data_IF_176187250232
#
_entry.id   IF_176187250232
#
_cell.length_a   1.000
_cell.length_b   1.000
_cell.length_c   1.000
_cell.angle_alpha   90.00
_cell.angle_beta   90.00
_cell.angle_gamma   90.00
#
_symmetry.space_group_name_H-M   'P 1'
#
loop_
_entity.id
_entity.type
_entity.pdbx_description
1 polymer ?
#
# COMPACT_ATOMS: atom_id res chain seq x y z
N UNK A 1 -13.06 34.00 -50.92
CA UNK A 1 -11.91 33.60 -50.09
C UNK A 1 -11.41 32.27 -50.80
N UNK A 2 -10.15 32.54 -51.91
CA UNK A 2 -9.47 31.24 -51.54
C UNK A 2 -8.29 30.66 -50.70
N UNK A 3 -8.48 29.54 -50.06
CA UNK A 3 -7.60 29.14 -49.56
C UNK A 3 -6.18 29.51 -49.50
N UNK A 4 -5.54 29.73 -49.04
CA UNK A 4 -4.07 30.16 -48.60
C UNK A 4 -3.45 28.53 -48.42
N UNK A 5 -3.38 27.42 -49.20
CA UNK A 5 -2.88 26.32 -48.92
C UNK A 5 -1.41 26.31 -49.56
N UNK A 6 -0.05 26.13 -48.65
CA UNK A 6 1.19 26.19 -48.87
C UNK A 6 1.39 24.73 -48.94
N UNK A 7 1.75 24.15 -49.80
CA UNK A 7 2.44 22.57 -49.40
C UNK A 7 3.69 22.57 -48.42
N UNK A 8 4.66 24.00 -48.56
CA UNK A 8 5.66 23.83 -48.09
C UNK A 8 5.04 24.05 -46.36
N UNK A 9 3.76 24.34 -45.56
CA UNK A 9 3.46 24.42 -44.29
C UNK A 9 3.20 22.64 -44.00
N UNK A 10 2.69 22.27 -44.78
CA UNK A 10 1.79 20.69 -44.54
C UNK A 10 3.56 20.16 -44.51
N UNK A 11 4.40 20.24 -45.53
CA UNK A 11 5.71 19.05 -45.49
C UNK A 11 6.33 19.75 -43.50
N UNK A 12 6.87 21.18 -43.38
CA UNK A 12 7.40 21.53 -42.24
C UNK A 12 6.25 20.59 -41.07
N UNK A 13 4.99 20.84 -41.12
CA UNK A 13 4.53 20.17 -39.93
C UNK A 13 4.26 18.41 -39.40
N UNK A 14 4.44 17.83 -41.38
CA UNK A 14 4.92 16.80 -41.12
C UNK A 14 5.96 16.02 -40.48
N UNK A 15 7.30 17.14 -40.90
CA UNK A 15 8.78 16.75 -40.65
C UNK A 15 8.10 16.65 -38.91
N UNK A 16 7.66 18.09 -38.23
CA UNK A 16 7.30 18.21 -36.44
C UNK A 16 7.18 17.01 -36.32
N UNK A 17 5.87 16.64 -37.08
CA UNK A 17 5.44 15.22 -36.34
C UNK A 17 6.44 13.88 -36.24
N UNK A 18 7.12 13.80 -37.15
CA UNK A 18 7.64 12.26 -37.75
C UNK A 18 9.04 12.41 -36.39
N UNK A 19 9.06 13.74 -35.75
CA UNK A 19 10.24 14.32 -34.74
C UNK A 19 9.81 13.93 -33.06
N UNK A 20 8.50 14.35 -33.58
CA UNK A 20 7.81 14.20 -32.20
C UNK A 20 7.51 12.56 -32.18
N UNK A 21 7.38 11.81 -32.60
CA UNK A 21 7.29 10.31 -32.88
C UNK A 21 8.16 9.03 -32.35
N UNK A 22 9.43 10.28 -33.54
CA UNK A 22 10.90 9.59 -32.90
C UNK A 22 11.18 9.60 -31.20
N UNK A 23 11.10 10.80 -30.69
CA UNK A 23 10.96 11.51 -29.76
C UNK A 23 10.37 10.49 -28.58
N UNK A 24 8.89 10.30 -28.94
CA UNK A 24 7.69 9.33 -27.83
C UNK A 24 8.50 7.61 -28.07
N UNK A 25 8.62 7.60 -29.44
CA UNK A 25 9.53 6.07 -29.33
C UNK A 25 10.42 5.92 -28.52
N UNK A 26 11.41 6.87 -28.11
CA UNK A 26 12.50 7.02 -27.36
C UNK A 26 12.12 6.72 -25.94
N UNK A 27 11.20 7.51 -25.64
CA UNK A 27 11.09 7.78 -24.27
C UNK A 27 10.33 6.47 -23.64
N UNK A 28 9.57 5.76 -24.70
CA UNK A 28 8.78 3.86 -24.38
C UNK A 28 9.70 3.10 -24.23
N UNK A 29 11.06 3.11 -24.56
CA UNK A 29 12.09 2.12 -24.91
C UNK A 29 13.14 2.32 -23.67
N UNK A 30 12.88 4.00 -23.00
CA UNK A 30 13.29 4.42 -22.08
C UNK A 30 12.51 3.32 -20.61
N UNK A 31 11.26 3.41 -20.57
CA UNK A 31 10.08 3.44 -19.96
C UNK A 31 10.32 1.68 -19.79
N UNK A 32 10.52 1.30 -20.91
CA UNK A 32 10.16 -0.30 -20.77
C UNK A 32 11.60 -0.98 -19.69
N UNK A 33 12.97 -0.26 -20.34
CA UNK A 33 13.88 -0.41 -19.80
C UNK A 33 13.91 -0.25 -18.15
N UNK A 34 13.46 0.48 -17.69
CA UNK A 34 12.97 0.86 -16.62
C UNK A 34 12.20 0.38 -15.54
N UNK A 35 11.07 -0.18 -16.46
CA UNK A 35 10.02 -1.60 -15.73
C UNK A 35 10.77 -2.76 -15.68
N UNK A 36 11.75 -3.12 -16.60
CA UNK A 36 12.11 -4.75 -16.38
C UNK A 36 13.67 -4.42 -15.62
N UNK A 37 14.22 -2.93 -15.42
CA UNK A 37 15.11 -3.46 -14.05
C UNK A 37 14.32 -3.30 -12.72
N UNK A 38 13.10 -2.53 -12.43
CA UNK A 38 12.36 -2.83 -11.15
C UNK A 38 11.64 -4.70 -11.15
N UNK A 39 11.13 -4.59 -12.04
CA UNK A 39 11.03 -6.35 -12.08
C UNK A 39 12.37 -7.57 -11.53
N UNK A 40 13.26 -7.09 -11.73
CA UNK A 40 14.41 -8.08 -11.56
C UNK A 40 14.84 -7.74 -9.92
N UNK A 41 14.30 -5.75 -9.75
CA UNK A 41 14.86 -5.98 -8.43
C UNK A 41 13.91 -6.24 -7.30
N UNK A 42 12.52 -6.70 -7.81
CA UNK A 42 11.50 -7.15 -7.27
C UNK A 42 11.51 -8.57 -6.88
N UNK A 43 12.22 -9.39 -8.62
CA UNK A 43 12.08 -10.81 -7.80
C UNK A 43 13.95 -11.09 -7.27
N UNK A 44 14.54 -10.04 -6.87
CA UNK A 44 15.51 -10.59 -6.04
C UNK A 44 15.30 -10.13 -4.53
N UNK A 45 14.23 -9.22 -4.15
CA UNK A 45 13.75 -8.85 -2.61
C UNK A 45 12.84 -10.44 -2.63
N UNK A 46 11.75 -11.00 -3.62
CA UNK A 46 11.40 -11.55 -3.55
C UNK A 46 11.92 -12.92 -3.06
N UNK A 47 13.25 -13.65 -3.74
CA UNK A 47 14.47 -14.70 -2.85
C UNK A 47 14.77 -14.00 -1.96
N UNK A 48 15.37 -13.01 -1.49
CA UNK A 48 15.56 -12.59 -0.03
C UNK A 48 14.44 -13.18 0.97
N UNK A 49 13.41 -12.17 0.64
CA UNK A 49 11.95 -13.15 1.73
C UNK A 49 11.76 -14.57 1.56
N UNK A 50 11.81 -15.05 0.94
CA UNK A 50 12.10 -16.55 0.83
C UNK A 50 13.28 -17.78 1.21
N UNK A 51 14.01 -16.74 0.93
CA UNK A 51 15.67 -17.14 1.83
C UNK A 51 15.47 -17.06 3.50
N UNK A 52 14.88 -15.73 3.39
CA UNK A 52 14.43 -15.75 5.22
C UNK A 52 13.41 -16.61 5.90
N UNK A 53 12.13 -16.80 5.10
CA UNK A 53 11.16 -17.73 5.60
C UNK A 53 11.83 -19.04 5.79
N UNK A 54 12.64 -19.74 5.02
CA UNK A 54 13.30 -21.14 5.20
C UNK A 54 14.86 -21.12 6.12
N UNK A 55 15.15 -19.65 6.35
CA UNK A 55 16.31 -19.82 8.06
C UNK A 55 15.08 -19.89 8.68
N UNK A 56 13.98 -18.91 9.00
CA UNK A 56 13.17 -18.78 10.31
C UNK A 56 12.38 -20.05 10.08
N UNK A 57 12.03 -20.87 9.06
CA UNK A 57 11.60 -22.31 9.35
C UNK A 57 12.29 -23.67 9.72
N UNK A 58 13.48 -23.11 9.66
CA UNK A 58 14.85 -23.96 10.16
C UNK A 58 14.90 -23.78 11.36
N UNK A 59 14.80 -22.62 11.82
CA UNK A 59 15.03 -22.29 13.29
C UNK A 59 14.02 -22.52 13.96
N UNK A 60 12.24 -22.91 13.92
CA UNK A 60 11.40 -23.17 14.48
C UNK A 60 11.40 -24.99 14.46
N UNK A 61 11.80 -25.39 13.72
CA UNK A 61 11.82 -26.64 13.46
C UNK A 61 12.65 -27.53 14.49
N UNK A 62 14.27 -26.63 15.03
CA UNK A 62 15.05 -27.52 15.57
C UNK A 62 15.22 -26.97 16.86
N UNK A 63 13.72 -27.41 17.65
CA UNK A 63 13.74 -27.27 19.32
C UNK A 63 14.01 -28.43 19.83
N UNK A 64 13.78 -29.58 19.11
CA UNK A 64 13.49 -31.12 19.68
C UNK A 64 14.67 -31.77 19.19
N UNK A 65 16.12 -31.39 18.68
CA UNK A 65 16.99 -32.54 19.08
C UNK A 65 18.18 -32.16 19.60
N UNK A 66 19.26 -32.95 19.98
CA UNK A 66 19.67 -32.24 20.86
C UNK A 66 21.15 -31.65 20.33
N UNK A 67 21.92 -30.72 20.70
CA UNK A 67 23.85 -30.94 20.54
C UNK A 67 23.84 -31.51 19.05
N UNK A 68 23.63 -30.44 17.81
CA UNK A 68 24.55 -29.98 17.31
C UNK A 68 25.76 -28.68 17.70
N UNK A 69 27.07 -29.60 17.41
CA UNK A 69 28.02 -28.66 17.46
C UNK A 69 27.85 -27.46 16.59
N UNK A 70 27.56 -26.22 16.41
CA UNK A 70 27.26 -25.04 15.77
C UNK A 70 28.88 -24.64 15.47
N UNK A 71 29.78 -25.58 14.86
CA UNK A 71 31.36 -24.85 14.44
C UNK A 71 30.81 -23.43 13.76
N UNK A 72 31.07 -22.43 13.94
CA UNK A 72 30.97 -20.86 13.44
C UNK A 72 31.80 -21.29 11.91
N UNK A 73 31.20 -20.63 11.34
CA UNK A 73 31.84 -20.21 10.07
C UNK A 73 30.14 -18.60 9.36
N UNK A 74 30.40 -17.64 9.16
CA UNK A 74 29.29 -17.10 8.60
C UNK A 74 29.53 -17.45 6.69
N UNK A 75 29.23 -18.24 6.33
CA UNK A 75 29.54 -18.57 4.72
C UNK A 75 28.46 -17.47 3.92
N UNK A 76 28.77 -16.62 3.79
CA UNK A 76 28.42 -15.78 2.81
C UNK A 76 28.76 -16.28 1.48
N UNK A 77 28.24 -17.11 1.21
CA UNK A 77 28.04 -18.21 -0.19
C UNK A 77 28.02 -16.93 -1.32
N UNK A 78 28.48 -16.46 -1.82
CA UNK A 78 28.54 -15.67 -3.07
C UNK A 78 28.17 -16.83 -4.00
N UNK A 79 26.78 -16.75 -4.32
CA UNK A 79 26.57 -17.93 -5.58
C UNK A 79 27.26 -16.68 -6.79
N UNK A 80 28.53 -17.48 -6.82
CA UNK A 80 29.29 -17.80 -8.27
C UNK A 80 28.81 -18.18 -9.22
N UNK A 81 27.98 -17.50 -10.12
CA UNK A 81 27.27 -18.14 -10.99
C UNK A 81 28.14 -18.53 -12.36
N UNK A 82 28.14 -20.00 -12.13
CA UNK A 82 28.50 -20.94 -12.99
C UNK A 82 28.05 -22.27 -13.36
N UNK A 83 28.26 -22.99 -13.88
CA UNK A 83 26.81 -23.67 -14.59
C UNK A 83 27.33 -24.78 -13.91
N UNK A 84 25.92 -26.16 -13.83
CA UNK A 84 26.30 -27.29 -13.76
C UNK A 84 26.65 -28.74 -12.76
N UNK A 85 25.54 -29.29 -12.86
CA UNK A 85 25.88 -30.63 -12.16
C UNK A 85 25.79 -30.77 -10.82
N UNK A 86 24.13 -31.67 -10.54
CA UNK A 86 24.05 -32.98 -9.36
C UNK A 86 24.79 -33.03 -8.02
N UNK A 87 23.76 -32.86 -7.25
CA UNK A 87 24.75 -33.12 -6.11
C UNK A 87 23.48 -34.60 -5.42
N UNK A 88 22.99 -35.87 -5.51
CA UNK A 88 22.33 -36.11 -4.69
C UNK A 88 23.14 -36.60 -3.21
N UNK A 89 22.21 -36.84 -2.12
CA UNK A 89 22.93 -37.40 -0.63
C UNK A 89 21.97 -37.56 0.28
N UNK A 90 21.45 -39.31 0.47
CA UNK A 90 21.15 -40.06 1.03
C UNK A 90 21.76 -40.05 2.54
N UNK A 91 20.05 -39.94 3.37
CA UNK A 91 20.36 -39.94 4.53
C UNK A 91 18.86 -40.16 5.25
N UNK A 92 19.29 -41.64 5.98
CA UNK A 92 18.54 -43.06 6.43
C UNK A 92 17.41 -43.23 7.20
N UNK A 93 16.42 -43.82 7.05
CA UNK A 93 15.23 -44.05 7.21
C UNK A 93 15.30 -45.07 8.79
N UNK A 94 15.30 -44.79 10.08
CA UNK A 94 15.00 -45.76 10.85
C UNK A 94 14.33 -45.06 12.16
N UNK A 95 13.22 -46.26 12.27
CA UNK A 95 12.35 -45.95 13.36
C UNK A 95 12.43 -46.95 14.85
N UNK A 96 12.14 -46.47 15.64
CA UNK A 96 10.80 -47.53 16.00
C UNK A 96 10.40 -46.27 17.61
N UNK A 97 9.13 -46.82 17.74
CA UNK A 97 8.65 -46.87 19.36
C UNK A 97 7.79 -45.82 20.07
N UNK A 98 6.69 -45.95 20.18
CA UNK A 98 5.07 -45.68 20.77
C UNK A 98 6.32 -44.93 22.52
N UNK A 99 5.02 -44.14 22.81
CA UNK A 99 3.47 -44.13 23.74
C UNK A 99 3.06 -42.99 24.25
N UNK A 100 1.87 -42.68 23.75
CA UNK A 100 0.87 -43.09 24.92
C UNK A 100 1.17 -42.29 26.41
N UNK A 101 0.22 -41.07 26.22
CA UNK A 101 -0.69 -40.73 28.07
C UNK A 101 -0.96 -39.78 27.98
N UNK A 102 -2.99 -39.33 27.23
CA UNK A 102 -3.44 -38.35 27.73
C UNK A 102 -2.64 -36.99 29.03
N UNK A 103 -3.21 -36.06 29.13
CA UNK A 103 -3.43 -35.47 30.46
C UNK A 103 -4.34 -33.90 30.04
N UNK A 104 -5.40 -33.73 30.15
CA UNK A 104 -6.28 -32.19 30.41
C UNK A 104 -5.77 -31.44 31.48
N UNK A 105 -5.62 -30.43 31.40
CA UNK A 105 -6.11 -29.75 32.03
C UNK A 105 -6.51 -28.09 31.87
N UNK A 106 -7.28 -27.62 32.12
CA UNK A 106 -7.71 -26.22 32.16
C UNK A 106 -6.42 -25.69 32.83
N UNK A 107 -5.98 -24.17 32.27
CA UNK A 107 -5.33 -23.48 33.14
C UNK A 107 -5.84 -21.74 32.99
N UNK A 108 -7.06 -21.22 33.50
CA UNK A 108 -7.48 -19.78 33.22
C UNK A 108 -5.94 -18.72 34.10
N UNK A 109 -4.73 -19.12 33.08
CA UNK A 109 -3.74 -17.94 33.72
C UNK A 109 -4.25 -16.74 33.00
N UNK A 110 -4.92 -15.87 34.22
CA UNK A 110 -5.32 -14.15 34.12
C UNK A 110 -3.71 -14.13 33.98
N UNK A 111 -3.05 -13.72 32.30
CA UNK A 111 -1.73 -13.31 32.29
C UNK A 111 -2.33 -11.29 32.58
N UNK A 112 -2.08 -10.46 33.54
CA UNK A 112 -2.06 -9.24 33.61
C UNK A 112 -1.71 -8.69 32.28
N UNK A 113 -2.58 -8.31 31.03
CA UNK A 113 -1.75 -7.47 29.82
C UNK A 113 -1.27 -5.98 30.74
N UNK A 114 0.06 -5.98 30.69
CA UNK A 114 0.66 -4.82 30.33
C UNK A 114 0.29 -4.43 28.51
N UNK A 115 -0.12 -3.61 28.16
CA UNK A 115 -0.44 -3.05 26.85
C UNK A 115 1.33 -3.15 26.16
N UNK A 116 1.28 -4.43 25.47
CA UNK A 116 2.75 -4.63 24.86
C UNK A 116 2.97 -3.91 23.60
N UNK A 117 3.44 -2.93 23.27
CA UNK A 117 2.96 -2.28 22.43
C UNK A 117 3.88 -2.80 20.68
N UNK A 118 4.03 -3.67 21.17
CA UNK A 118 5.29 -4.47 20.07
C UNK A 118 3.77 -5.04 18.61
N UNK A 119 2.97 -4.21 18.09
CA UNK A 119 3.02 -4.30 16.67
C UNK A 119 3.19 -5.08 16.18
N UNK A 120 2.78 -6.29 16.08
CA UNK A 120 3.62 -7.47 14.93
C UNK A 120 2.87 -7.16 13.62
N UNK A 121 3.58 -7.23 12.58
CA UNK A 121 3.64 -7.21 11.31
C UNK A 121 2.12 -7.81 10.80
N UNK A 122 1.91 -8.78 11.53
CA UNK A 122 0.03 -9.46 11.37
C UNK A 122 -0.52 -8.44 11.74
N UNK A 123 -0.80 -7.76 12.80
CA UNK A 123 -1.54 -6.49 13.23
C UNK A 123 -1.40 -5.54 11.89
N UNK A 124 -0.13 -5.23 11.50
CA UNK A 124 -0.49 -4.03 10.34
C UNK A 124 -1.01 -4.52 9.19
N UNK A 125 -0.83 -5.76 9.30
CA UNK A 125 -1.70 -6.78 8.12
C UNK A 125 -3.35 -6.62 8.27
N UNK A 126 -3.96 -7.00 9.18
CA UNK A 126 -4.83 -7.39 9.79
C UNK A 126 -5.92 -5.37 9.68
N UNK A 127 -4.67 -4.53 9.78
CA UNK A 127 -5.87 -3.30 9.80
C UNK A 127 -5.45 -2.90 8.52
N UNK A 128 -5.01 -3.37 7.16
CA UNK A 128 -5.13 -3.24 6.04
C UNK A 128 -6.07 -4.20 5.11
N UNK A 129 -6.44 -4.96 5.91
CA UNK A 129 -7.97 -6.20 5.44
C UNK A 129 -8.90 -5.58 5.91
N UNK A 130 -9.13 -4.46 6.66
CA UNK A 130 -10.45 -4.14 7.54
C UNK A 130 -10.86 -2.88 6.81
N UNK A 131 -10.01 -1.88 5.98
CA UNK A 131 -10.47 -0.64 5.31
C UNK A 131 -11.85 -0.74 4.21
N UNK A 132 -12.11 0.06 4.01
CA UNK A 132 -13.57 -0.41 3.38
C UNK A 132 -13.29 0.60 2.41
N UNK A 133 -13.91 0.51 1.10
CA UNK A 133 -13.49 1.64 0.38
C UNK A 133 -15.48 1.72 0.04
N UNK A 134 -15.66 2.95 -0.24
CA UNK A 134 -17.30 3.54 -0.89
C UNK A 134 -17.34 3.16 -2.49
N UNK A 135 -18.21 2.20 -2.51
CA UNK A 135 -18.62 2.41 -3.82
C UNK A 135 -19.49 3.83 -4.42
N UNK A 136 -19.55 4.48 -5.80
CA UNK A 136 -19.82 5.67 -6.27
C UNK A 136 -21.23 5.84 -5.57
N UNK A 137 -22.40 4.94 -5.14
CA UNK A 137 -23.84 4.80 -4.85
C UNK A 137 -23.97 5.22 -3.48
N UNK A 138 -22.95 4.61 -2.72
CA UNK A 138 -22.57 4.41 -1.06
C UNK A 138 -22.49 6.21 -0.96
N UNK A 139 -21.41 6.43 -1.31
CA UNK A 139 -20.90 7.54 -1.28
C UNK A 139 -21.83 8.77 -1.37
N UNK A 140 -22.61 8.70 -2.69
CA UNK A 140 -23.55 9.30 -2.74
C UNK A 140 -24.18 9.43 -1.72
N UNK A 141 -24.91 8.23 -1.28
CA UNK A 141 -25.83 8.42 0.00
C UNK A 141 -25.12 9.24 1.38
N UNK A 142 -23.80 8.72 1.71
CA UNK A 142 -23.22 9.34 2.47
C UNK A 142 -23.00 11.01 2.81
N UNK A 143 -22.67 11.16 1.29
CA UNK A 143 -23.08 13.53 1.21
C UNK A 143 -24.40 13.21 1.35
N UNK A 144 -25.43 13.06 1.09
CA UNK A 144 -26.93 13.27 1.11
C UNK A 144 -27.08 13.26 2.24
N UNK A 145 -26.55 12.43 3.33
CA UNK A 145 -26.90 12.04 4.68
C UNK A 145 -26.36 13.75 5.45
N UNK A 146 -24.88 13.76 5.03
CA UNK A 146 -23.97 15.46 5.68
C UNK A 146 -25.24 16.23 4.99
N UNK A 147 -25.78 16.52 3.83
CA UNK A 147 -26.23 17.45 3.11
C UNK A 147 -27.32 18.08 4.23
N UNK A 148 -28.37 16.54 4.49
CA UNK A 148 -29.63 16.66 4.93
C UNK A 148 -29.57 16.92 6.65
N UNK A 149 -28.11 16.84 7.11
CA UNK A 149 -28.16 16.91 8.39
C UNK A 149 -28.37 18.19 8.85
N UNK A 150 -29.37 18.66 10.08
CA UNK A 150 -29.74 19.62 10.59
C UNK A 150 -28.66 20.28 11.48
N UNK A 151 -27.20 19.66 11.79
CA UNK A 151 -26.22 20.88 12.13
C UNK A 151 -25.25 20.25 11.93
N UNK A 152 -24.16 21.06 11.91
CA UNK A 152 -23.02 21.16 11.70
C UNK A 152 -21.98 19.96 12.94
N UNK A 153 -22.55 19.95 14.15
CA UNK A 153 -22.18 18.68 14.79
C UNK A 153 -22.43 17.28 14.50
N UNK A 154 -24.14 17.42 13.68
CA UNK A 154 -24.33 15.93 13.33
C UNK A 154 -23.41 15.47 12.31
N UNK A 155 -23.45 16.92 11.63
CA UNK A 155 -22.63 16.47 10.38
C UNK A 155 -20.97 16.38 10.34
N UNK A 156 -20.34 16.37 11.29
CA UNK A 156 -19.10 15.64 11.89
C UNK A 156 -19.25 14.18 12.32
N UNK A 157 -20.39 14.29 13.07
CA UNK A 157 -20.73 12.68 13.66
C UNK A 157 -21.29 11.68 13.01
N UNK A 158 -20.85 11.88 11.34
CA UNK A 158 -21.79 11.04 10.32
C UNK A 158 -20.42 10.63 9.63
N UNK A 159 -19.09 11.59 9.69
CA UNK A 159 -17.79 11.38 9.15
C UNK A 159 -17.04 10.06 9.65
N UNK A 160 -17.42 11.03 11.46
CA UNK A 160 -16.71 10.35 12.24
C UNK A 160 -17.36 8.65 12.32
N UNK A 161 -18.38 8.48 12.65
CA UNK A 161 -18.77 7.26 12.32
C UNK A 161 -18.12 6.24 11.24
N UNK A 162 -18.46 6.89 9.93
CA UNK A 162 -18.09 6.01 9.00
C UNK A 162 -16.10 5.77 8.96
N UNK A 163 -15.41 6.53 9.38
CA UNK A 163 -13.95 6.44 9.72
C UNK A 163 -13.78 5.50 10.66
N UNK A 164 -14.50 5.53 11.94
CA UNK A 164 -14.49 4.29 12.63
C UNK A 164 -15.11 2.89 13.04
N UNK A 165 -15.58 3.00 11.65
CA UNK A 165 -16.21 1.84 10.53
C UNK A 165 -15.02 1.04 10.09
N UNK A 166 -14.27 2.16 9.68
CA UNK A 166 -12.62 1.45 8.37
C UNK A 166 -12.92 2.24 7.32
N UNK A 167 -13.42 3.33 7.17
CA UNK A 167 -14.32 3.51 5.57
C UNK A 167 -12.55 4.45 5.63
N UNK A 168 -12.35 4.25 4.21
CA UNK A 168 -11.39 5.42 3.56
C UNK A 168 -12.12 5.82 2.22
N UNK A 169 -11.63 6.90 1.87
CA UNK A 169 -12.36 7.78 0.96
C UNK A 169 -10.61 7.99 0.09
N UNK A 170 -11.42 8.12 -1.03
CA UNK A 170 -10.41 8.05 -2.74
C UNK A 170 -10.22 9.77 -2.61
N UNK A 171 -8.95 10.23 -3.35
CA UNK A 171 -9.03 11.96 -3.59
C UNK A 171 -9.96 12.45 -3.62
N UNK A 172 -10.65 12.12 -4.91
CA UNK A 172 -11.76 12.56 -5.38
C UNK A 172 -12.75 12.96 -3.69
N UNK A 173 -13.28 11.95 -3.21
CA UNK A 173 -14.31 12.02 -2.25
C UNK A 173 -13.65 12.62 -1.10
N UNK A 174 -12.12 13.09 -1.01
CA UNK A 174 -11.79 13.92 0.17
C UNK A 174 -12.21 15.38 -0.32
N UNK A 175 -12.11 15.22 -1.39
CA UNK A 175 -12.20 16.66 -2.63
C UNK A 175 -14.17 17.17 -2.24
N UNK A 176 -14.72 15.86 -2.32
CA UNK A 176 -16.34 16.84 -2.18
C UNK A 176 -16.49 16.72 -0.71
N UNK A 177 -15.74 16.21 0.11
CA UNK A 177 -15.76 16.29 2.03
C UNK A 177 -15.44 17.84 2.32
N UNK A 178 -14.36 18.45 1.30
CA UNK A 178 -13.74 19.32 2.09
C UNK A 178 -14.23 20.41 1.28
N UNK A 179 -15.29 20.53 -0.06
CA UNK A 179 -16.17 21.68 -0.08
C UNK A 179 -17.17 21.65 1.20
N UNK A 180 -17.74 20.65 1.36
CA UNK A 180 -18.75 20.52 2.31
C UNK A 180 -17.81 21.17 3.88
N UNK A 181 -16.61 21.24 3.73
CA UNK A 181 -16.00 21.81 5.15
C UNK A 181 -16.47 23.25 5.91
N UNK A 182 -16.86 24.00 5.32
CA UNK A 182 -17.40 25.86 5.68
C UNK A 182 -18.99 25.18 6.46
N UNK A 183 -19.54 24.10 6.34
CA UNK A 183 -20.50 23.90 7.05
C UNK A 183 -20.62 22.93 8.26
N UNK A 184 -19.28 22.39 8.45
CA UNK A 184 -18.94 21.66 9.28
C UNK A 184 -18.18 22.74 11.29
N UNK A 185 -18.28 21.81 12.51
CA UNK A 185 -18.58 22.49 13.59
C UNK A 185 -17.02 22.94 13.95
N UNK A 186 -15.78 21.72 13.66
CA UNK A 186 -14.43 21.98 13.81
C UNK A 186 -13.65 20.99 12.66
N UNK A 187 -13.57 22.35 11.86
CA UNK A 187 -12.63 22.17 10.66
C UNK A 187 -11.54 21.27 11.30
N UNK A 188 -10.97 21.71 11.93
CA UNK A 188 -9.55 20.86 12.49
C UNK A 188 -9.91 19.80 12.67
N UNK A 189 -11.14 19.18 13.68
CA UNK A 189 -11.01 17.93 13.92
C UNK A 189 -11.27 17.18 12.36
N UNK A 190 -12.20 17.61 11.91
CA UNK A 190 -13.05 17.08 10.27
C UNK A 190 -11.38 17.08 9.49
N UNK A 191 -10.19 17.37 9.38
CA UNK A 191 -9.30 17.70 8.51
C UNK A 191 -8.23 16.52 9.26
N UNK A 192 -8.19 16.39 10.53
CA UNK A 192 -7.35 15.16 11.48
C UNK A 192 -7.87 13.84 11.05
N UNK A 193 -9.26 14.03 10.97
CA UNK A 193 -9.52 12.09 10.83
C UNK A 193 -10.23 12.00 9.01
N UNK A 194 -10.33 13.32 8.34
CA UNK A 194 -9.54 12.48 6.59
C UNK A 194 -7.95 11.99 6.56
N UNK A 195 -7.20 13.21 7.15
CA UNK A 195 -5.89 12.78 6.85
C UNK A 195 -5.47 11.06 7.29
N UNK A 196 -5.81 10.56 8.05
CA UNK A 196 -6.22 9.23 8.81
C UNK A 196 -7.18 8.26 7.63
N UNK A 197 -8.10 9.11 6.80
CA UNK A 197 -8.89 8.10 6.04
C UNK A 197 -8.40 7.67 4.56
N UNK A 198 -7.61 8.39 4.32
CA UNK A 198 -6.93 8.90 2.67
C UNK A 198 -6.69 7.65 2.35
N UNK A 199 -7.02 7.04 1.07
CA UNK A 199 -6.94 5.73 0.71
C UNK A 199 -5.77 5.86 -0.29
N UNK A 200 -6.29 6.76 -1.66
CA UNK A 200 -5.45 7.10 -2.53
C UNK A 200 -3.99 8.06 -2.25
N UNK A 201 -2.80 7.61 -1.65
CA UNK A 201 -2.68 8.87 -1.11
C UNK A 201 -1.10 9.15 -2.33
N UNK A 202 -1.11 8.18 -3.27
CA UNK A 202 -0.04 7.90 -4.55
C UNK A 202 -0.86 9.64 -5.66
N UNK A 203 -2.35 9.82 -5.22
CA UNK A 203 -2.93 10.65 -5.93
C UNK A 203 -3.16 11.98 -5.53
N UNK A 204 -2.38 12.20 -4.64
CA UNK A 204 -2.63 13.72 -3.60
C UNK A 204 -2.47 14.36 -4.49
N UNK A 205 -1.94 14.85 -5.42
CA UNK A 205 -1.72 15.87 -6.13
C UNK A 205 -3.20 16.43 -7.01
N UNK A 206 -3.71 15.56 -7.35
CA UNK A 206 -4.99 15.42 -7.85
C UNK A 206 -6.09 16.20 -6.95
N UNK A 207 -5.83 16.35 -5.53
CA UNK A 207 -6.80 16.59 -4.67
C UNK A 207 -7.51 18.41 -4.97
N UNK A 208 -6.59 19.11 -5.77
CA UNK A 208 -6.58 20.25 -6.16
C UNK A 208 -7.40 20.83 -6.75
N UNK A 209 -7.74 19.61 -7.71
CA UNK A 209 -8.88 19.83 -9.24
C UNK A 209 -10.20 19.39 -8.85
N UNK A 210 -10.54 19.05 -7.12
CA UNK A 210 -11.95 18.74 -7.17
C UNK A 210 -12.51 19.76 -5.50
N UNK A 211 -11.24 20.62 -5.57
CA UNK A 211 -11.82 22.06 -4.42
C UNK A 211 -12.23 23.05 -5.34
N UNK A 212 -13.17 23.00 -4.74
CA UNK A 212 -14.37 24.15 -5.71
C UNK A 212 -14.68 25.75 -4.63
N UNK A 213 -14.28 26.61 -5.16
CA UNK A 213 -14.51 28.05 -5.13
C UNK A 213 -13.26 28.50 -3.96
N UNK A 214 -12.21 27.95 -3.52
CA UNK A 214 -11.30 28.53 -2.69
C UNK A 214 -10.51 28.98 -3.51
N UNK A 215 -9.80 30.05 -2.42
CA UNK A 215 -8.08 30.45 -3.05
C UNK A 215 -7.18 29.76 -3.13
N UNK A 216 -6.02 30.24 -4.17
CA UNK A 216 -5.12 29.03 -4.34
C UNK A 216 -4.09 29.46 -3.08
N UNK A 217 -4.17 29.78 -2.33
CA UNK A 217 -3.43 29.83 -0.93
C UNK A 217 -4.38 29.24 0.04
N UNK A 218 -5.55 29.21 0.06
CA UNK A 218 -6.48 28.00 0.89
C UNK A 218 -6.49 26.32 0.45
N UNK A 219 -6.83 26.65 -0.99
CA UNK A 219 -6.51 25.39 -1.19
C UNK A 219 -5.00 24.27 -0.84
N UNK A 220 -3.98 25.46 -1.30
CA UNK A 220 -2.51 24.78 -0.34
C UNK A 220 -2.58 24.78 0.76
N UNK A 221 -2.97 25.45 1.65
CA UNK A 221 -3.19 25.12 3.00
C UNK A 221 -4.04 23.75 3.33
N UNK A 222 -4.90 23.77 2.70
CA UNK A 222 -5.67 22.53 2.76
C UNK A 222 -4.80 20.98 2.72
N UNK A 223 -4.02 21.10 1.55
CA UNK A 223 -3.72 19.82 1.00
C UNK A 223 -1.96 20.27 1.76
N UNK A 224 -1.58 20.87 2.61
CA UNK A 224 -0.37 20.80 3.06
C UNK A 224 -1.00 19.80 4.31
N UNK A 225 -2.18 20.54 5.26
CA UNK A 225 -2.71 20.00 6.69
C UNK A 225 -2.99 18.19 6.47
N UNK A 226 -3.10 17.90 5.14
CA UNK A 226 -3.95 16.79 4.99
C UNK A 226 -2.26 15.83 4.09
N UNK A 227 -1.38 16.19 4.28
CA UNK A 227 -0.35 15.96 3.41
C UNK A 227 1.03 16.00 3.76
N UNK A 228 1.55 17.08 4.36
CA UNK A 228 2.62 17.57 5.34
C UNK A 228 2.65 16.78 6.98
#
# INVERSE_FOLDING_TARGET
>A
MESNFSPENELEQLKIISENQEKLLKKLEELEKNDNEEEKNLKYIQKNINNLFELISHSINNKNNGHININTSPALNLINNNDNDNITTNIPIDTQNTENINNNTNSTNIINNIPNNNNTINEILETRDSKILFTVNEFKKFIGSIIDSPSASYRQNIIEKQVKQGYMFSIEQIGELLNLLPYMSEKKCILKLLKNSIHDYYHKQELLNYLTEETEEEKQALFDILFK
#
